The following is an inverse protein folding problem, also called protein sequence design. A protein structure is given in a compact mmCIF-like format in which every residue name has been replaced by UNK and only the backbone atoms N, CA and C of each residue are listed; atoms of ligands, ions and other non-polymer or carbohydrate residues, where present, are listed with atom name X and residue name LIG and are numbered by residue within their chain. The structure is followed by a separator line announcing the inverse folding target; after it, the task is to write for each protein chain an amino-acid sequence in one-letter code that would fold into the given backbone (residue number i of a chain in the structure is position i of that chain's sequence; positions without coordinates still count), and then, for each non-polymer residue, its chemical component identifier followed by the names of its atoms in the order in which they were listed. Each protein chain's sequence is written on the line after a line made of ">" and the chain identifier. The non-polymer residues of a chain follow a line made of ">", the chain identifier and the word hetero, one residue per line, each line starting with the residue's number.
data_IF_687176437884
#
_entry.id   IF_687176437884
#
_cell.length_a   1.000
_cell.length_b   1.000
_cell.length_c   1.000
_cell.angle_alpha   90.00
_cell.angle_beta   90.00
_cell.angle_gamma   90.00
#
_symmetry.space_group_name_H-M   'P 1'
#
loop_
_entity.id
_entity.type
_entity.pdbx_description
1 polymer ?
#
# COMPACT_ATOMS: atom_id res chain seq x y z
N UNK A 1 11.14 -38.74 -24.03
CA UNK A 1 9.73 -37.66 -24.42
C UNK A 1 9.00 -37.52 -22.88
N UNK A 2 8.60 -36.48 -22.29
CA UNK A 2 7.27 -36.66 -21.23
C UNK A 2 7.46 -35.10 -20.67
N UNK A 3 7.31 -33.77 -21.47
CA UNK A 3 6.70 -32.37 -21.12
C UNK A 3 5.51 -32.31 -20.70
N UNK A 4 5.14 -32.33 -19.99
CA UNK A 4 3.80 -32.49 -19.56
C UNK A 4 3.20 -31.71 -17.69
N UNK A 5 3.92 -30.76 -17.10
CA UNK A 5 2.92 -30.47 -16.32
C UNK A 5 3.12 -28.60 -16.21
N UNK A 6 2.08 -28.23 -17.28
CA UNK A 6 1.94 -26.88 -17.11
C UNK A 6 0.31 -26.78 -17.05
N UNK A 7 -0.40 -26.36 -15.61
CA UNK A 7 -1.74 -25.99 -15.79
C UNK A 7 -2.04 -25.31 -15.23
N UNK A 8 -2.83 -24.22 -16.21
CA UNK A 8 -2.83 -23.16 -15.79
C UNK A 8 -4.35 -23.18 -14.94
N UNK A 9 -4.04 -22.71 -13.08
CA UNK A 9 -5.47 -22.17 -12.91
C UNK A 9 -5.87 -21.05 -13.37
N UNK A 10 -6.92 -21.22 -13.90
CA UNK A 10 -7.75 -20.28 -14.18
C UNK A 10 -8.59 -20.30 -13.23
N UNK A 11 -8.85 -18.76 -12.55
CA UNK A 11 -9.77 -18.51 -11.59
C UNK A 11 -10.67 -17.81 -12.51
N UNK A 12 -11.92 -18.09 -12.41
CA UNK A 12 -13.12 -17.50 -12.74
C UNK A 12 -13.30 -15.88 -12.10
N UNK A 13 -12.94 -15.03 -12.87
CA UNK A 13 -13.79 -13.77 -12.06
C UNK A 13 -15.00 -13.29 -11.83
N UNK A 14 -15.54 -13.63 -10.48
CA UNK A 14 -16.64 -13.34 -10.52
C UNK A 14 -17.15 -11.77 -10.27
N UNK A 15 -17.75 -11.11 -11.21
CA UNK A 15 -18.14 -9.69 -11.36
C UNK A 15 -19.55 -9.23 -10.18
N UNK A 16 -19.14 -9.12 -9.04
CA UNK A 16 -20.15 -8.79 -8.28
C UNK A 16 -20.24 -7.81 -8.77
N UNK A 17 -21.51 -7.10 -9.15
CA UNK A 17 -21.57 -6.05 -9.38
C UNK A 17 -22.32 -5.25 -7.93
N UNK A 18 -21.77 -4.14 -7.34
CA UNK A 18 -21.79 -3.18 -6.07
C UNK A 18 -22.91 -1.94 -6.93
N UNK A 19 -23.94 -2.31 -6.41
CA UNK A 19 -25.57 -1.25 -6.19
C UNK A 19 -24.88 -0.72 -5.25
N UNK A 20 -24.63 0.36 -5.30
CA UNK A 20 -24.81 1.13 -4.39
C UNK A 20 -25.91 2.19 -4.77
N UNK A 21 -27.05 1.99 -3.97
CA UNK A 21 -28.19 2.98 -3.53
C UNK A 21 -28.03 4.28 -3.23
N UNK A 22 -28.09 5.32 -3.61
CA UNK A 22 -28.62 6.42 -2.87
C UNK A 22 -29.59 6.79 -2.62
N UNK A 23 -29.85 6.96 -0.80
CA UNK A 23 -31.70 7.31 -0.70
C UNK A 23 -31.64 8.94 -1.21
N UNK A 24 -32.98 9.03 -2.04
CA UNK A 24 -33.64 10.74 -2.38
C UNK A 24 -33.62 10.89 -1.26
N UNK A 25 -33.92 12.28 -0.52
CA UNK A 25 -34.75 12.66 0.11
C UNK A 25 -35.32 13.56 -0.42
N UNK A 26 -36.96 13.47 -0.37
CA UNK A 26 -38.06 14.10 -0.91
C UNK A 26 -38.31 15.26 -0.33
N UNK A 27 -38.32 16.23 -0.61
CA UNK A 27 -38.57 17.33 0.40
C UNK A 27 -39.92 17.94 -0.57
N UNK A 28 -41.23 18.51 -0.08
CA UNK A 28 -42.42 18.54 -0.55
C UNK A 28 -42.37 19.83 -1.83
N UNK A 29 -43.00 20.02 -2.60
CA UNK A 29 -43.31 20.76 -3.32
C UNK A 29 -44.11 21.95 -2.94
N UNK A 30 -43.78 23.36 -3.13
CA UNK A 30 -44.84 24.85 -3.24
C UNK A 30 -44.98 24.64 -4.78
N UNK A 31 -45.72 24.47 -5.46
CA UNK A 31 -46.73 24.44 -6.62
C UNK A 31 -47.25 26.19 -6.48
N UNK A 32 -45.95 27.17 -7.86
CA UNK A 32 -46.29 28.01 -7.96
C UNK A 32 -47.09 28.08 -9.56
N UNK A 33 -48.20 28.95 -10.46
CA UNK A 33 -48.32 28.18 -11.29
C UNK A 33 -47.55 28.56 -12.43
N UNK A 34 -47.60 27.63 -13.23
CA UNK A 34 -47.16 27.73 -14.60
C UNK A 34 -46.46 29.32 -15.57
N UNK A 35 -45.72 29.58 -15.63
CA UNK A 35 -45.39 30.53 -17.01
C UNK A 35 -44.74 29.44 -17.99
N UNK A 36 -46.39 29.49 -18.76
CA UNK A 36 -46.18 29.10 -20.09
C UNK A 36 -44.72 29.71 -20.94
N UNK A 37 -43.45 29.59 -20.61
CA UNK A 37 -42.28 30.35 -21.64
C UNK A 37 -42.32 29.09 -22.65
N UNK A 38 -42.38 29.85 -23.86
CA UNK A 38 -42.56 29.08 -25.50
C UNK A 38 -41.31 28.67 -25.39
N UNK A 39 -41.88 26.88 -25.47
CA UNK A 39 -40.88 25.78 -25.86
C UNK A 39 -40.34 25.70 -27.20
N UNK A 40 -39.32 26.80 -27.46
CA UNK A 40 -38.19 27.10 -28.77
C UNK A 40 -37.28 26.02 -28.70
N UNK A 41 -37.19 24.75 -29.34
CA UNK A 41 -35.83 23.83 -29.49
C UNK A 41 -35.17 24.21 -30.12
N UNK A 42 -34.59 25.59 -30.25
CA UNK A 42 -33.40 25.61 -30.73
C UNK A 42 -32.46 26.58 -29.71
N UNK A 43 -31.37 25.79 -29.02
CA UNK A 43 -30.61 26.86 -27.97
C UNK A 43 -30.25 27.76 -28.72
N UNK A 44 -30.86 29.42 -28.57
CA UNK A 44 -30.01 30.61 -28.74
C UNK A 44 -28.24 30.07 -28.28
N UNK A 45 -26.98 30.49 -29.34
CA UNK A 45 -26.17 30.56 -29.25
C UNK A 45 -25.82 31.65 -28.44
N UNK A 46 -25.82 32.23 -27.14
CA UNK A 46 -25.20 32.99 -26.32
C UNK A 46 -23.99 33.33 -26.77
N UNK A 47 -23.28 34.62 -27.77
CA UNK A 47 -22.42 35.06 -28.35
C UNK A 47 -21.51 34.82 -27.17
N UNK A 48 -19.91 34.09 -26.78
CA UNK A 48 -19.10 33.78 -25.85
C UNK A 48 -18.75 34.94 -25.83
N UNK A 49 -19.43 35.96 -24.17
CA UNK A 49 -18.92 36.92 -23.52
C UNK A 49 -18.47 36.21 -22.65
N UNK A 50 -17.21 37.19 -22.73
CA UNK A 50 -16.10 36.46 -21.20
C UNK A 50 -17.17 36.44 -19.98
N UNK A 51 -17.68 35.13 -19.47
CA UNK A 51 -18.05 34.52 -18.65
C UNK A 51 -17.66 34.95 -17.43
N UNK A 52 -18.80 34.85 -16.25
CA UNK A 52 -18.11 35.39 -14.85
C UNK A 52 -16.66 34.39 -14.52
N UNK A 53 -15.46 35.01 -14.03
CA UNK A 53 -13.98 34.57 -13.60
C UNK A 53 -14.23 33.43 -13.25
N UNK A 54 -13.57 32.73 -13.23
CA UNK A 54 -13.19 31.08 -13.20
C UNK A 54 -13.11 31.23 -11.28
N UNK A 55 -13.68 30.68 -10.43
CA UNK A 55 -13.69 30.53 -9.41
C UNK A 55 -12.44 30.01 -9.33
N UNK A 56 -11.21 30.64 -8.24
CA UNK A 56 -10.27 30.23 -7.43
C UNK A 56 -10.26 28.71 -7.25
N UNK A 57 -11.01 28.02 -6.05
CA UNK A 57 -11.11 27.09 -6.01
C UNK A 57 -11.38 26.10 -6.87
N UNK A 58 -11.92 26.37 -8.15
CA UNK A 58 -12.37 25.53 -9.18
C UNK A 58 -11.32 25.12 -10.21
N UNK A 59 -10.23 26.58 -9.90
CA UNK A 59 -9.43 26.69 -10.70
C UNK A 59 -7.90 25.69 -9.55
N UNK A 60 -7.98 25.70 -8.24
CA UNK A 60 -7.21 24.77 -7.86
C UNK A 60 -7.38 23.77 -7.80
N UNK A 61 -8.39 22.76 -7.62
CA UNK A 61 -8.81 21.77 -7.58
C UNK A 61 -8.43 21.15 -9.38
N UNK A 62 -8.75 21.76 -9.60
CA UNK A 62 -8.27 20.94 -11.79
C UNK A 62 -6.39 21.38 -11.77
N UNK A 63 -5.76 22.22 -11.45
CA UNK A 63 -4.68 22.44 -10.82
C UNK A 63 -3.86 20.81 -10.12
N UNK A 64 -4.16 20.54 -9.14
CA UNK A 64 -4.05 19.73 -8.02
C UNK A 64 -4.14 18.57 -8.61
N UNK A 65 -5.59 18.01 -9.28
CA UNK A 65 -6.16 16.48 -10.49
C UNK A 65 -5.40 16.80 -11.72
N UNK A 66 -5.35 17.70 -12.40
CA UNK A 66 -4.52 17.77 -13.89
C UNK A 66 -3.65 18.84 -13.79
N UNK A 67 -2.34 18.78 -13.47
CA UNK A 67 -1.50 19.71 -13.43
C UNK A 67 -0.85 20.05 -14.38
N UNK A 68 -0.78 20.79 -15.86
CA UNK A 68 -0.17 21.19 -16.82
C UNK A 68 1.37 20.51 -16.84
N UNK A 69 2.19 21.14 -15.60
CA UNK A 69 3.59 20.22 -15.33
C UNK A 69 3.48 18.94 -15.07
N UNK A 70 2.69 17.86 -15.11
CA UNK A 70 2.76 16.98 -15.16
C UNK A 70 2.72 16.02 -16.26
N UNK A 71 4.02 15.52 -16.65
CA UNK A 71 4.49 14.48 -18.06
C UNK A 71 3.18 13.92 -17.87
N UNK A 72 3.16 13.75 -19.51
CA UNK A 72 1.92 12.97 -20.01
C UNK A 72 2.42 11.23 -19.77
N UNK A 73 1.25 10.72 -19.13
CA UNK A 73 1.46 8.71 -18.84
C UNK A 73 2.28 8.61 -19.98
N UNK A 74 3.65 7.58 -19.62
CA UNK A 74 4.47 7.01 -20.09
C UNK A 74 3.91 5.33 -20.78
N UNK A 75 3.84 5.65 -22.20
CA UNK A 75 3.06 4.30 -22.88
C UNK A 75 4.62 3.68 -23.33
N UNK A 76 4.47 2.23 -22.87
CA UNK A 76 5.36 1.07 -23.07
C UNK A 76 5.06 0.23 -24.10
N UNK A 77 5.72 -0.44 -25.23
CA UNK A 77 5.57 -1.27 -26.02
C UNK A 77 5.26 -2.30 -25.02
N UNK A 78 5.18 -3.27 -25.72
CA UNK A 78 5.01 -4.76 -25.40
C UNK A 78 5.88 -5.56 -24.53
N UNK A 79 6.92 -5.81 -25.33
CA UNK A 79 8.22 -6.22 -25.23
C UNK A 79 8.96 -4.91 -24.09
N UNK A 80 8.49 -3.87 -24.03
CA UNK A 80 9.58 -2.98 -22.83
C UNK A 80 8.38 -3.22 -21.65
N UNK A 81 7.23 -3.45 -22.01
CA UNK A 81 6.49 -3.60 -20.71
C UNK A 81 6.51 -5.08 -20.07
N UNK A 82 7.30 -6.01 -20.55
CA UNK A 82 7.61 -7.26 -20.23
C UNK A 82 9.15 -7.50 -19.56
N UNK A 83 10.07 -6.83 -20.47
CA UNK A 83 11.43 -6.34 -19.65
C UNK A 83 10.92 -5.56 -18.10
N UNK A 84 10.47 -4.27 -17.66
CA UNK A 84 10.15 -3.66 -16.77
C UNK A 84 9.31 -4.87 -15.92
N UNK A 85 8.62 -5.64 -15.96
CA UNK A 85 7.67 -6.32 -15.22
C UNK A 85 9.18 -7.55 -14.69
N UNK A 86 9.54 -8.14 -15.76
CA UNK A 86 10.67 -9.06 -15.27
C UNK A 86 12.04 -8.54 -14.14
N UNK A 87 12.29 -7.45 -14.83
CA UNK A 87 13.39 -6.65 -13.61
C UNK A 87 12.82 -5.88 -12.46
N UNK A 88 11.46 -5.42 -12.88
CA UNK A 88 11.13 -5.16 -11.08
C UNK A 88 10.89 -6.62 -10.06
N UNK A 89 10.25 -7.69 -10.67
CA UNK A 89 10.09 -8.92 -10.26
C UNK A 89 11.26 -9.16 -9.34
N UNK A 90 12.34 -9.57 -10.34
CA UNK A 90 13.63 -10.41 -10.03
C UNK A 90 14.48 -9.28 -8.93
N UNK A 91 14.12 -8.06 -9.33
CA UNK A 91 14.50 -6.84 -7.65
C UNK A 91 13.78 -6.96 -6.43
N UNK A 92 12.28 -6.94 -6.50
CA UNK A 92 11.55 -7.53 -5.82
C UNK A 92 11.90 -8.63 -4.79
N UNK A 93 12.59 -10.26 -5.80
CA UNK A 93 12.93 -10.96 -5.13
C UNK A 93 14.51 -10.93 -4.61
N UNK A 94 15.17 -10.20 -4.86
CA UNK A 94 16.59 -9.13 -4.39
C UNK A 94 16.18 -8.76 -3.23
N UNK A 95 15.34 -7.88 -3.00
CA UNK A 95 14.85 -7.31 -1.70
C UNK A 95 14.51 -7.80 -0.63
N UNK A 96 13.71 -9.18 -0.64
CA UNK A 96 13.35 -9.99 0.11
C UNK A 96 14.22 -10.82 0.53
N UNK A 97 15.10 -10.97 -0.30
CA UNK A 97 16.72 -11.92 -0.11
C UNK A 97 17.43 -11.80 1.34
N UNK A 98 17.25 -10.33 0.67
CA UNK A 98 18.31 -9.10 1.73
C UNK A 98 18.04 -8.86 2.44
N UNK A 99 16.48 -8.77 2.58
CA UNK A 99 16.20 -8.43 4.60
C UNK A 99 16.06 -9.69 4.97
N UNK A 100 15.37 -11.01 4.54
CA UNK A 100 15.53 -11.84 5.31
C UNK A 100 17.26 -12.35 5.73
N UNK A 101 18.50 -11.80 5.28
CA UNK A 101 19.69 -12.48 5.31
C UNK A 101 19.85 -10.99 6.51
N UNK A 102 19.37 -9.47 6.55
CA UNK A 102 19.45 -8.44 7.66
C UNK A 102 18.70 -9.49 8.90
N UNK A 103 17.73 -9.85 8.27
CA UNK A 103 16.73 -10.80 9.72
C UNK A 103 17.66 -11.80 10.29
N UNK A 104 18.02 -12.24 9.52
CA UNK A 104 19.27 -14.11 10.30
C UNK A 104 20.13 -13.55 11.26
N UNK A 105 20.86 -12.32 10.62
CA UNK A 105 22.03 -12.37 10.85
C UNK A 105 21.87 -11.16 12.24
N UNK A 106 20.79 -10.47 12.54
CA UNK A 106 20.34 -9.83 13.59
C UNK A 106 19.88 -11.44 14.65
N UNK A 107 19.11 -12.15 13.81
CA UNK A 107 18.75 -13.43 14.94
C UNK A 107 20.26 -13.99 15.75
N UNK A 108 21.34 -13.91 14.96
CA UNK A 108 22.55 -14.79 14.97
C UNK A 108 23.33 -14.05 15.99
N UNK A 109 23.50 -12.53 16.13
CA UNK A 109 23.73 -11.95 16.94
C UNK A 109 22.97 -11.98 18.63
N UNK A 110 21.56 -12.02 18.42
CA UNK A 110 20.57 -11.97 19.58
C UNK A 110 21.01 -13.57 20.31
N UNK A 111 21.17 -14.56 19.64
CA UNK A 111 21.20 -15.86 19.92
C UNK A 111 22.48 -16.12 20.45
N UNK A 112 23.66 -15.21 20.30
CA UNK A 112 24.80 -15.70 20.37
C UNK A 112 24.96 -14.74 22.02
N UNK A 113 24.35 -13.30 21.83
CA UNK A 113 24.04 -12.48 23.14
C UNK A 113 24.35 -13.42 24.31
N UNK A 114 22.62 -13.75 24.31
CA UNK A 114 21.84 -14.72 25.16
C UNK A 114 22.77 -15.88 25.71
N UNK A 115 23.41 -16.64 24.51
CA UNK A 115 23.71 -17.29 25.05
C UNK A 115 25.18 -17.55 25.76
N UNK A 116 25.84 -16.04 26.03
CA UNK A 116 26.94 -15.73 26.53
C UNK A 116 26.33 -14.79 27.87
N UNK A 117 25.43 -14.17 27.61
CA UNK A 117 24.33 -13.78 29.06
C UNK A 117 24.26 -15.29 29.93
N UNK A 118 23.20 -16.19 29.60
CA UNK A 118 23.24 -17.70 29.92
C UNK A 118 24.91 -17.90 31.07
N UNK A 119 25.52 -18.10 29.63
CA UNK A 119 27.03 -18.56 30.34
C UNK A 119 27.74 -17.62 31.64
N UNK A 120 27.22 -16.50 31.63
CA UNK A 120 27.90 -15.61 33.03
C UNK A 120 26.93 -15.85 34.01
N UNK A 121 25.39 -16.15 33.74
CA UNK A 121 24.92 -16.18 34.97
C UNK A 121 25.11 -17.46 35.59
N UNK A 122 25.74 -18.43 34.71
CA UNK A 122 26.19 -20.14 35.30
C UNK A 122 28.08 -19.61 35.76
N UNK A 123 28.26 -18.61 35.70
CA UNK A 123 30.10 -18.75 35.91
C UNK A 123 30.07 -18.14 37.30
N UNK A 124 31.00 -19.69 38.28
CA UNK A 124 31.98 -18.92 39.37
C UNK A 124 32.58 -17.79 39.60
N UNK A 125 32.47 -17.35 40.36
CA UNK A 125 33.85 -15.94 41.09
C UNK A 125 35.25 -16.40 40.18
N UNK A 126 35.30 -18.11 39.96
CA UNK A 126 36.82 -18.75 39.70
C UNK A 126 36.65 -18.99 38.56
N UNK A 127 35.59 -18.37 37.47
CA UNK A 127 35.29 -18.73 36.28
C UNK A 127 34.90 -19.54 35.52
N UNK A 128 33.97 -20.71 36.37
CA UNK A 128 34.23 -21.88 35.43
C UNK A 128 32.54 -21.99 35.49
N UNK A 129 32.08 -22.70 34.84
CA UNK A 129 30.49 -22.97 34.17
C UNK A 129 29.96 -23.49 35.67
N UNK A 130 28.92 -23.40 36.44
CA UNK A 130 28.32 -24.35 37.28
C UNK A 130 27.34 -24.51 37.03
N UNK A 131 26.63 -25.97 37.56
CA UNK A 131 25.17 -26.05 37.58
C UNK A 131 24.35 -25.16 38.09
N UNK A 132 23.23 -25.15 37.28
CA UNK A 132 22.51 -24.06 38.02
C UNK A 132 21.40 -23.84 39.23
N UNK A 133 21.65 -25.16 39.90
CA UNK A 133 21.85 -25.29 41.35
C UNK A 133 22.39 -24.67 41.87
N UNK A 134 23.82 -24.77 41.19
CA UNK A 134 25.00 -24.31 42.90
C UNK A 134 24.99 -22.63 41.79
N UNK A 135 24.90 -22.22 41.04
CA UNK A 135 25.19 -20.55 40.38
C UNK A 135 24.01 -19.98 41.40
N UNK A 136 23.00 -20.32 41.68
CA UNK A 136 22.12 -19.50 42.40
C UNK A 136 22.03 -19.67 44.11
N UNK A 137 22.96 -20.30 44.38
CA UNK A 137 24.09 -20.56 45.76
C UNK A 137 24.98 -19.57 45.88
N UNK A 138 24.82 -17.94 46.06
CA UNK A 138 25.47 -17.11 45.68
C UNK A 138 25.90 -17.35 47.36
N UNK A 139 27.17 -17.93 47.83
CA UNK A 139 27.36 -17.36 49.10
C UNK A 139 27.64 -16.19 49.55
N UNK A 140 26.52 -16.10 50.72
CA UNK A 140 26.61 -15.00 51.36
C UNK A 140 27.43 -15.20 52.56
N UNK A 141 28.45 -14.21 52.59
CA UNK A 141 29.88 -14.31 53.88
C UNK A 141 28.59 -13.93 55.13
N UNK A 142 28.42 -13.91 55.64
CA UNK A 142 27.89 -13.37 56.76
C UNK A 142 29.08 -12.71 57.52
N UNK A 143 29.57 -11.62 57.62
CA UNK A 143 30.47 -10.34 58.61
C UNK A 143 29.84 -8.74 58.02
#
# INVERSE_FOLDING_TARGET
>A
MNLSTFRPVFRPFSAAASIFRTPATQCAATRTPASTSSFSSTARMEKRAKGPGKDPRITNIRYHLSHPLTPRPLHFSRNRYLRHWTIHRAWMLFLRKRRWAEERELERQYMSMRAACEHLRLMDSNGNKVSEQEAGVGDSPRR
#
